data_IF_505211155952
#
_entry.id   IF_505211155952
#
_cell.length_a   1.000
_cell.length_b   1.000
_cell.length_c   1.000
_cell.angle_alpha   90.00
_cell.angle_beta   90.00
_cell.angle_gamma   90.00
#
_symmetry.space_group_name_H-M   'P 1'
#
loop_
_entity.id
_entity.type
_entity.pdbx_description
1 polymer ?
#
# COMPACT_ATOMS: atom_id res chain seq x y z
N UNK A 1 -17.00 9.42 16.30
CA UNK A 1 -15.61 10.86 16.57
C UNK A 1 -14.76 10.67 16.59
N UNK A 2 -13.50 9.65 16.79
CA UNK A 2 -12.43 9.49 17.32
C UNK A 2 -11.46 9.07 15.99
N UNK A 3 -12.25 7.71 15.17
CA UNK A 3 -11.90 7.33 13.86
C UNK A 3 -11.50 8.59 12.98
N UNK A 4 -12.51 9.09 12.89
CA UNK A 4 -12.79 10.20 11.49
C UNK A 4 -11.34 11.39 11.75
N UNK A 5 -11.60 11.51 13.04
CA UNK A 5 -10.39 12.67 13.43
C UNK A 5 -8.68 12.07 13.50
N UNK A 6 -8.77 10.89 13.57
CA UNK A 6 -7.15 10.31 12.91
C UNK A 6 -6.56 10.59 11.58
N UNK A 7 -7.94 9.72 10.77
CA UNK A 7 -7.67 10.03 9.36
C UNK A 7 -7.17 11.39 8.94
N UNK A 8 -8.02 12.19 9.34
CA UNK A 8 -7.64 13.52 8.83
C UNK A 8 -6.55 13.83 9.42
N UNK A 9 -6.03 13.82 10.50
CA UNK A 9 -4.38 14.61 10.95
C UNK A 9 -3.91 13.90 10.27
N UNK A 10 -3.86 12.39 9.91
CA UNK A 10 -2.73 11.82 8.94
C UNK A 10 -3.41 12.54 7.62
N UNK A 11 -3.87 12.28 6.85
CA UNK A 11 -4.12 13.45 5.38
C UNK A 11 -3.67 14.94 5.44
N UNK A 12 -3.73 15.73 6.64
CA UNK A 12 -3.23 17.31 6.77
C UNK A 12 -2.00 16.88 7.34
N UNK A 13 -1.45 16.09 7.87
CA UNK A 13 -0.10 15.80 8.00
C UNK A 13 1.03 15.54 7.17
N UNK A 14 0.45 15.52 5.56
CA UNK A 14 1.56 14.90 4.98
C UNK A 14 1.23 15.63 3.50
N UNK A 15 0.24 16.83 3.63
CA UNK A 15 -0.21 17.74 3.11
C UNK A 15 1.17 18.45 2.26
N UNK A 16 1.36 18.13 0.80
CA UNK A 16 2.31 19.08 0.01
C UNK A 16 3.83 18.30 0.16
N UNK A 17 3.89 17.21 0.76
CA UNK A 17 5.14 15.85 0.38
C UNK A 17 4.70 15.62 -0.76
N UNK A 18 6.21 15.30 -1.46
CA UNK A 18 6.32 14.78 -2.79
C UNK A 18 5.84 13.27 -2.82
N UNK A 19 6.43 12.48 -2.09
CA UNK A 19 6.30 10.82 -2.14
C UNK A 19 5.03 10.31 -1.21
N UNK A 20 4.21 11.17 -1.28
CA UNK A 20 2.59 10.94 -0.95
C UNK A 20 1.62 11.31 -1.78
N UNK A 21 0.53 10.70 -1.72
CA UNK A 21 -0.03 10.93 -2.57
C UNK A 21 -1.13 12.17 -1.90
N UNK A 22 -1.22 13.68 -2.07
CA UNK A 22 -1.75 14.85 -1.74
C UNK A 22 -3.25 14.76 -1.75
N UNK A 23 -4.02 14.91 -0.69
CA UNK A 23 -5.41 14.81 -0.15
C UNK A 23 -5.67 16.38 -0.30
N UNK A 24 -6.31 17.36 -0.87
CA UNK A 24 -6.89 18.19 -1.42
C UNK A 24 -7.98 18.61 -0.22
N UNK A 25 -9.04 17.91 0.10
CA UNK A 25 -10.37 18.21 0.41
C UNK A 25 -10.81 16.97 0.84
N UNK A 26 -11.73 16.65 2.03
CA UNK A 26 -12.76 16.37 2.44
C UNK A 26 -14.12 16.56 2.47
N UNK A 27 -15.25 15.79 2.13
CA UNK A 27 -16.61 15.47 2.83
C UNK A 27 -17.54 15.02 3.35
N UNK A 28 -17.39 14.74 4.23
CA UNK A 28 -18.90 13.59 5.16
C UNK A 28 -20.68 14.03 5.05
N UNK A 29 -20.75 12.74 4.06
CA UNK A 29 -22.43 12.73 4.08
C UNK A 29 -22.80 11.89 5.57
N UNK A 30 -23.95 11.63 6.37
CA UNK A 30 -24.60 11.30 7.38
C UNK A 30 -25.41 10.26 6.27
N UNK A 31 -25.71 8.87 6.16
CA UNK A 31 -26.47 8.33 6.09
C UNK A 31 -28.22 8.74 6.34
N UNK A 32 -28.79 8.16 5.40
CA UNK A 32 -30.85 8.49 5.23
C UNK A 32 -30.76 7.99 6.59
N UNK A 33 -30.45 6.94 7.08
CA UNK A 33 -30.83 5.56 8.39
C UNK A 33 -30.29 6.70 9.33
N UNK A 34 -29.23 7.39 9.14
CA UNK A 34 -28.52 7.74 10.78
C UNK A 34 -27.39 6.64 11.12
N UNK A 35 -27.10 5.65 10.55
CA UNK A 35 -26.16 4.62 10.73
C UNK A 35 -25.17 4.75 9.78
N UNK A 36 -24.42 5.45 9.84
CA UNK A 36 -22.67 5.51 9.12
C UNK A 36 -22.78 6.70 8.69
N UNK A 37 -21.11 6.67 7.75
CA UNK A 37 -21.30 7.68 7.40
C UNK A 37 -20.73 7.83 5.68
N UNK A 38 -20.82 8.54 4.48
CA UNK A 38 -20.04 8.42 3.14
C UNK A 38 -19.11 9.72 3.53
N UNK A 39 -17.80 9.18 3.04
CA UNK A 39 -16.85 10.25 3.34
C UNK A 39 -16.02 10.07 1.90
N UNK A 40 -16.23 11.36 1.50
CA UNK A 40 -15.10 11.97 -0.21
C UNK A 40 -14.23 12.32 -0.02
N UNK A 41 -13.33 12.07 -0.15
CA UNK A 41 -11.72 12.48 -0.64
C UNK A 41 -11.54 12.85 -1.81
N UNK A 42 -11.40 13.68 -1.85
CA UNK A 42 -10.99 14.55 -3.24
C UNK A 42 -8.81 14.75 -2.95
N UNK A 43 -8.95 13.43 -4.01
CA UNK A 43 -7.20 13.82 -4.02
C UNK A 43 -6.42 13.95 -5.49
N UNK A 44 -5.57 14.62 -5.80
CA UNK A 44 -4.57 14.18 -6.87
C UNK A 44 -5.01 13.55 -7.64
N UNK A 45 -4.54 13.34 -8.94
CA UNK A 45 -5.04 12.33 -9.96
C UNK A 45 -3.59 11.94 -10.61
N UNK A 46 -3.75 10.76 -10.29
CA UNK A 46 -2.08 9.76 -10.54
C UNK A 46 -2.51 8.81 -11.34
N UNK A 47 -1.40 8.05 -11.95
CA UNK A 47 -1.48 6.63 -12.53
C UNK A 47 -1.32 5.72 -11.38
N UNK A 48 -1.55 4.49 -11.10
CA UNK A 48 -1.27 3.50 -10.38
C UNK A 48 0.18 3.06 -11.25
N UNK A 49 1.23 2.12 -10.28
CA UNK A 49 2.11 1.46 -10.88
C UNK A 49 1.87 0.18 -11.18
N UNK A 50 0.68 -0.32 -11.08
CA UNK A 50 0.39 -1.54 -11.99
C UNK A 50 -0.35 -1.04 -13.27
N UNK A 51 -0.30 -0.09 -13.83
CA UNK A 51 -1.22 0.57 -15.09
C UNK A 51 -0.10 0.98 -15.84
N UNK A 52 1.25 1.56 -15.18
CA UNK A 52 2.26 2.10 -15.64
C UNK A 52 3.49 0.59 -16.21
N UNK A 53 3.24 -0.59 -15.31
CA UNK A 53 4.11 -1.70 -15.76
C UNK A 53 3.48 -1.99 -16.90
N UNK A 54 2.42 -2.23 -16.68
CA UNK A 54 1.78 -3.12 -18.26
C UNK A 54 2.27 -2.09 -19.44
N UNK A 55 2.92 -1.58 -19.46
CA UNK A 55 3.65 -0.96 -20.78
C UNK A 55 5.03 -1.41 -20.98
N UNK A 56 5.27 -2.44 -20.21
CA UNK A 56 6.97 -3.06 -20.12
C UNK A 56 6.19 -4.67 -20.51
N UNK A 57 6.24 -4.78 -22.14
CA UNK A 57 6.26 -6.37 -22.28
C UNK A 57 7.09 -7.52 -21.52
N UNK A 58 8.63 -7.00 -20.85
CA UNK A 58 9.14 -7.69 -20.71
C UNK A 58 9.82 -7.31 -19.28
N UNK A 59 10.98 -6.80 -18.70
CA UNK A 59 11.31 -6.92 -17.63
C UNK A 59 11.76 -4.70 -17.71
N UNK A 60 11.15 -4.87 -16.46
CA UNK A 60 11.32 -3.27 -15.76
C UNK A 60 12.73 -2.65 -16.04
N UNK A 61 13.33 -1.66 -16.36
CA UNK A 61 14.44 -1.24 -16.59
C UNK A 61 14.61 -1.12 -15.08
N UNK A 62 16.09 -1.15 -14.06
CA UNK A 62 16.63 -1.25 -12.93
C UNK A 62 16.25 0.41 -12.38
N UNK A 63 16.63 1.13 -13.32
CA UNK A 63 16.80 2.51 -13.62
C UNK A 63 15.13 2.93 -12.53
N UNK A 64 13.89 2.66 -12.69
CA UNK A 64 13.36 2.93 -12.43
C UNK A 64 12.81 1.77 -11.37
N UNK A 65 12.96 0.78 -11.03
CA UNK A 65 12.98 0.02 -10.11
C UNK A 65 13.82 0.91 -8.36
N UNK A 66 14.80 0.97 -9.19
CA UNK A 66 15.69 1.63 -7.64
C UNK A 66 15.06 3.22 -7.72
N UNK A 67 14.90 4.05 -8.86
CA UNK A 67 13.36 5.32 -7.95
C UNK A 67 12.60 5.30 -7.63
N UNK A 68 11.71 3.83 -7.89
CA UNK A 68 10.25 3.46 -6.74
C UNK A 68 10.48 2.87 -5.50
N UNK A 69 12.27 2.08 -5.46
CA UNK A 69 12.57 1.88 -3.91
C UNK A 69 13.21 3.60 -2.89
N UNK A 70 13.55 4.42 -3.98
CA UNK A 70 14.54 5.63 -3.00
C UNK A 70 12.53 6.92 -2.66
N UNK A 71 11.97 6.64 -3.74
CA UNK A 71 10.59 7.65 -4.19
C UNK A 71 9.82 6.72 -2.46
N UNK A 72 9.74 5.44 -2.34
CA UNK A 72 8.42 5.05 -1.23
C UNK A 72 9.68 5.24 -0.07
N UNK A 73 10.61 4.80 -0.27
CA UNK A 73 11.83 4.76 1.22
C UNK A 73 11.97 6.39 1.85
N UNK A 74 11.74 7.15 0.78
CA UNK A 74 11.15 8.99 1.70
C UNK A 74 9.99 9.24 2.20
N UNK A 75 8.41 8.20 1.48
CA UNK A 75 7.87 8.56 1.38
C UNK A 75 7.74 7.56 3.25
N UNK A 76 8.25 6.50 3.74
CA UNK A 76 8.49 5.81 4.92
C UNK A 76 9.20 6.69 5.36
N UNK A 77 10.44 7.36 5.02
CA UNK A 77 10.76 8.07 6.31
C UNK A 77 10.03 8.79 6.83
N UNK A 78 9.34 9.74 6.24
CA UNK A 78 8.06 10.65 6.50
C UNK A 78 7.01 10.07 7.57
N UNK A 79 6.54 9.23 7.21
CA UNK A 79 5.39 8.19 8.17
C UNK A 79 6.34 7.97 9.45
N UNK A 80 7.20 7.51 9.25
CA UNK A 80 8.39 7.22 10.57
C UNK A 80 8.27 8.39 11.44
N UNK A 81 8.73 9.76 10.91
CA UNK A 81 8.70 11.48 11.67
C UNK A 81 6.99 11.69 12.49
N UNK A 82 6.38 10.90 11.62
CA UNK A 82 5.00 10.89 12.07
C UNK A 82 4.48 10.15 13.22
N UNK A 83 4.99 8.91 14.05
CA UNK A 83 4.91 7.54 14.07
C UNK A 83 3.93 7.02 13.37
N UNK A 84 3.64 6.95 12.23
CA UNK A 84 2.76 6.19 11.00
C UNK A 84 3.80 5.25 10.69
N UNK A 85 2.92 3.91 10.92
CA UNK A 85 2.75 2.63 9.98
C UNK A 85 2.00 2.60 8.82
N UNK A 86 2.74 2.41 7.56
CA UNK A 86 1.19 1.93 6.67
C UNK A 86 0.06 0.75 6.17
N UNK A 87 1.52 0.18 6.67
CA UNK A 87 0.31 -1.56 6.45
C UNK A 87 -0.04 -2.60 5.61
N UNK A 88 -0.04 -1.66 4.51
CA UNK A 88 -0.72 -1.78 3.43
C UNK A 88 0.14 -1.43 2.19
N UNK A 89 1.69 -1.46 2.27
CA UNK A 89 2.87 -1.49 0.92
C UNK A 89 2.40 -2.79 -0.09
N UNK A 90 1.79 -2.20 -1.64
CA UNK A 90 1.76 -2.98 -2.59
C UNK A 90 1.37 -2.27 -3.77
N UNK A 91 1.78 -2.71 -4.93
CA UNK A 91 1.77 -1.65 -6.28
C UNK A 91 0.87 -1.23 -6.39
N UNK A 92 -0.77 -1.76 -6.24
CA UNK A 92 -1.75 -0.73 -6.27
C UNK A 92 -1.70 0.46 -5.40
N UNK A 93 -1.35 0.67 -4.18
CA UNK A 93 -0.81 1.72 -3.51
C UNK A 93 0.42 2.83 -3.49
N UNK A 94 1.14 2.23 -4.97
CA UNK A 94 1.96 3.20 -5.32
C UNK A 94 1.07 4.03 -6.32
N UNK A 95 1.25 4.95 -6.54
CA UNK A 95 0.85 6.41 -7.80
C UNK A 95 2.20 6.47 -8.58
N UNK A 96 1.61 7.30 -10.13
CA UNK A 96 3.23 7.70 -10.64
C UNK A 96 2.38 9.42 -11.03
N UNK A 97 3.40 10.26 -10.70
CA UNK A 97 2.82 11.19 -10.93
C UNK A 97 3.44 11.74 -12.68
N UNK A 98 2.62 12.88 -13.32
CA UNK A 98 3.08 13.14 -14.56
C UNK A 98 4.24 13.33 -14.72
N UNK A 99 5.80 13.65 -13.52
CA UNK A 99 6.61 14.28 -13.44
C UNK A 99 7.34 13.08 -13.33
N UNK A 100 7.01 11.65 -13.19
CA UNK A 100 7.76 10.45 -12.85
C UNK A 100 7.97 10.53 -11.56
N UNK A 101 7.49 11.07 -10.73
CA UNK A 101 7.55 10.62 -9.39
C UNK A 101 6.82 9.59 -8.69
N UNK A 102 7.34 8.46 -7.74
CA UNK A 102 6.50 7.47 -7.14
C UNK A 102 5.69 8.25 -5.73
N UNK A 103 4.50 7.50 -5.62
CA UNK A 103 3.61 8.29 -4.27
C UNK A 103 3.13 7.41 -4.09
N UNK A 104 3.19 7.25 -2.16
CA UNK A 104 2.25 6.16 -1.54
C UNK A 104 1.21 6.86 -1.58
N UNK A 105 0.50 5.79 -1.89
CA UNK A 105 -1.14 6.17 -1.34
C UNK A 105 -2.01 5.24 -0.66
N UNK A 106 -3.22 5.68 -0.17
CA UNK A 106 -4.16 4.79 0.67
C UNK A 106 -2.96 4.10 1.93
N UNK A 107 -3.52 5.31 2.39
CA UNK A 107 -2.57 4.96 4.17
C UNK A 107 -3.70 3.83 4.87
N UNK A 108 -4.10 2.78 4.81
CA UNK A 108 -4.36 1.55 5.02
C UNK A 108 -5.33 1.99 6.44
N UNK A 109 -6.01 2.98 6.47
CA UNK A 109 -7.13 3.47 7.25
C UNK A 109 -8.43 2.38 7.57
N UNK A 110 -8.75 2.29 6.51
CA UNK A 110 -9.92 1.59 6.24
C UNK A 110 -9.68 0.34 6.97
N UNK A 111 -8.31 -0.25 7.24
CA UNK A 111 -8.02 -2.06 7.61
C UNK A 111 -8.16 -1.29 9.34
N UNK A 112 -7.92 -0.39 10.04
CA UNK A 112 -8.04 0.02 11.43
C UNK A 112 -9.74 -0.20 11.48
N UNK A 113 -10.69 -0.12 10.62
CA UNK A 113 -11.62 0.41 10.82
C UNK A 113 -12.72 -1.41 10.96
N UNK A 114 -11.75 -2.37 10.03
CA UNK A 114 -12.68 -3.65 10.28
C UNK A 114 -11.82 -4.79 11.13
N UNK A 115 -11.17 -4.34 11.99
CA UNK A 115 -10.95 -5.62 12.69
C UNK A 115 -11.79 -6.30 13.00
N UNK A 116 -12.66 -6.05 13.32
CA UNK A 116 -14.10 -7.21 13.91
C UNK A 116 -14.73 -7.48 12.69
N UNK A 117 -14.96 -8.23 11.24
CA UNK A 117 -15.00 -8.94 11.15
C UNK A 117 -14.04 -9.70 9.88
N UNK A 118 -14.08 -10.96 9.87
CA UNK A 118 -13.32 -11.79 8.89
C UNK A 118 -13.45 -10.86 7.28
N UNK A 119 -13.22 -10.02 7.07
CA UNK A 119 -13.26 -9.36 5.58
C UNK A 119 -11.91 -9.61 5.18
N UNK A 120 -12.09 -10.78 4.07
CA UNK A 120 -12.13 -11.23 2.71
C UNK A 120 -9.77 -11.07 2.52
N UNK A 121 -9.39 -12.01 3.10
CA UNK A 121 -8.03 -12.07 2.70
C UNK A 121 -7.82 -12.58 1.32
N UNK A 122 -8.41 -12.11 0.25
CA UNK A 122 -8.11 -12.13 -0.90
C UNK A 122 -7.49 -11.40 -1.35
N UNK A 123 -6.13 -11.13 -1.42
CA UNK A 123 -5.14 -10.22 -2.51
C UNK A 123 -4.15 -9.68 -1.87
N UNK A 124 -4.35 -8.77 -0.65
CA UNK A 124 -3.45 -8.27 0.35
C UNK A 124 -2.45 -8.62 0.89
N UNK A 125 -2.39 -9.88 1.38
CA UNK A 125 -1.49 -10.83 2.14
C UNK A 125 -0.44 -11.12 1.75
N UNK A 126 0.16 -10.83 0.35
CA UNK A 126 1.07 -11.13 -0.63
C UNK A 126 2.41 -10.07 -0.59
N UNK A 127 2.22 -9.41 0.41
CA UNK A 127 3.12 -8.39 0.50
C UNK A 127 3.24 -8.33 1.93
N UNK A 128 2.69 -8.65 2.76
CA UNK A 128 2.69 -8.96 4.16
C UNK A 128 3.57 -9.24 4.72
N UNK A 129 4.38 -8.70 5.77
CA UNK A 129 5.03 -9.21 6.68
C UNK A 129 4.68 -10.39 7.15
N UNK A 130 5.60 -11.16 7.47
CA UNK A 130 5.13 -12.80 8.24
C UNK A 130 4.16 -12.06 9.64
N UNK A 131 5.71 -11.81 9.85
CA UNK A 131 5.04 -11.42 11.46
C UNK A 131 3.56 -10.54 11.57
N UNK A 132 3.16 -9.75 10.99
CA UNK A 132 1.92 -9.14 10.79
C UNK A 132 0.58 -10.43 10.29
N UNK A 133 0.92 -11.36 9.52
CA UNK A 133 0.16 -12.53 9.13
C UNK A 133 0.03 -13.24 10.74
N UNK A 134 0.86 -13.61 11.35
CA UNK A 134 1.34 -14.27 12.52
C UNK A 134 1.03 -13.47 13.55
N UNK A 135 0.29 -12.30 13.48
CA UNK A 135 -0.56 -11.12 14.10
C UNK A 135 0.58 -11.16 15.76
N UNK A 136 1.85 -11.10 15.33
CA UNK A 136 2.83 -10.98 16.76
C UNK A 136 3.08 -9.21 16.87
N UNK A 137 4.03 -9.16 17.67
CA UNK A 137 4.17 -7.29 17.84
C UNK A 137 4.68 -7.08 16.60
N UNK A 138 4.75 -6.15 16.02
CA UNK A 138 5.44 -5.33 15.12
C UNK A 138 5.55 -4.17 15.06
N UNK A 139 6.59 -3.07 14.48
CA UNK A 139 7.27 -2.34 13.95
C UNK A 139 7.14 -1.47 12.71
N UNK A 140 7.50 -0.31 12.33
CA UNK A 140 7.86 0.01 11.25
C UNK A 140 8.65 -0.66 9.87
N UNK A 141 9.28 -1.77 10.20
CA UNK A 141 10.11 -2.80 9.45
C UNK A 141 8.69 -3.45 8.42
N UNK A 142 7.60 -3.87 8.96
CA UNK A 142 6.71 -4.61 7.93
C UNK A 142 6.64 -3.88 6.89
N UNK A 143 6.40 -2.38 6.56
CA UNK A 143 6.36 -1.65 5.99
C UNK A 143 7.76 -1.58 4.55
N UNK A 144 9.29 -2.03 5.34
CA UNK A 144 10.22 -2.10 4.17
C UNK A 144 10.35 -3.36 3.84
N UNK A 145 9.54 -4.33 4.64
CA UNK A 145 9.48 -6.00 3.78
C UNK A 145 8.52 -5.81 2.46
N UNK A 146 7.22 -5.32 3.34
CA UNK A 146 6.32 -5.32 2.67
C UNK A 146 7.00 -4.36 0.62
N UNK A 147 7.77 -3.06 0.75
CA UNK A 147 8.73 -3.00 -0.33
C UNK A 147 9.51 -3.61 -0.88
N UNK A 148 10.40 -4.40 -0.16
CA UNK A 148 10.78 -5.53 -0.97
C UNK A 148 10.54 -6.50 -1.55
N UNK A 149 9.68 -6.98 -1.51
CA UNK A 149 8.63 -7.41 -1.91
C UNK A 149 7.99 -6.90 -3.15
N UNK A 150 7.58 -5.76 -3.27
CA UNK A 150 7.37 -4.94 -4.53
C UNK A 150 8.48 -4.87 -5.84
N UNK A 151 9.50 -4.58 -5.02
CA UNK A 151 10.65 -4.00 -5.67
C UNK A 151 11.02 -5.30 -6.43
N UNK A 152 11.43 -6.81 -5.74
CA UNK A 152 11.57 -7.96 -6.47
C UNK A 152 10.51 -8.52 -7.20
N UNK A 153 8.78 -8.18 -7.17
CA UNK A 153 8.15 -8.10 -8.19
C UNK A 153 8.49 -7.96 -9.48
N UNK A 154 9.09 -6.60 -9.47
CA UNK A 154 9.02 -5.83 -10.00
C UNK A 154 10.13 -6.49 -11.29
N UNK A 155 11.66 -6.55 -10.53
CA UNK A 155 12.49 -7.08 -11.16
C UNK A 155 12.35 -8.15 -11.77
N UNK A 156 11.83 -9.09 -10.73
CA UNK A 156 11.91 -10.73 -11.16
C UNK A 156 10.44 -11.00 -12.30
N UNK A 157 10.36 -10.15 -13.17
CA UNK A 157 9.46 -10.80 -14.54
C UNK A 157 7.82 -10.38 -13.72
N UNK A 158 7.24 -9.83 -12.65
CA UNK A 158 6.47 -9.81 -11.90
C UNK A 158 5.91 -11.26 -11.43
N UNK A 159 6.74 -12.19 -10.80
CA UNK A 159 6.95 -13.38 -10.86
C UNK A 159 7.19 -12.86 -8.73
N UNK A 160 6.56 -13.81 -8.14
CA UNK A 160 6.81 -13.60 -6.87
C UNK A 160 8.11 -14.42 -6.41
N UNK A 161 8.43 -13.68 -4.95
CA UNK A 161 9.27 -14.55 -4.30
C UNK A 161 9.17 -15.85 -3.83
N UNK A 162 9.71 -16.85 -3.86
CA UNK A 162 9.48 -18.58 -3.39
C UNK A 162 8.32 -19.20 -4.15
N UNK A 163 7.91 -19.29 -5.05
CA UNK A 163 7.00 -19.66 -6.41
C UNK A 163 7.79 -20.17 -7.13
N UNK A 164 8.06 -21.20 -7.73
CA UNK A 164 8.53 -21.87 -8.51
C UNK A 164 7.77 -21.89 -10.32
N UNK A 165 8.64 -21.29 -10.62
CA UNK A 165 8.42 -20.36 -12.38
C UNK A 165 7.01 -21.41 -13.46
N UNK A 166 6.92 -22.34 -12.56
CA UNK A 166 5.77 -23.54 -13.02
C UNK A 166 4.41 -23.83 -12.62
N UNK A 167 4.71 -23.05 -11.21
CA UNK A 167 3.47 -23.74 -10.08
C UNK A 167 2.56 -22.99 -10.19
N UNK A 168 1.16 -23.17 -10.65
CA UNK A 168 -0.12 -22.76 -10.91
C UNK A 168 -0.37 -22.83 -9.40
N UNK A 169 -0.58 -21.80 -8.65
CA UNK A 169 -1.06 -21.88 -6.50
C UNK A 169 -2.87 -22.10 -6.77
N UNK A 170 -3.12 -23.21 -6.00
CA UNK A 170 -4.12 -23.31 -5.39
C UNK A 170 -4.82 -22.52 -4.31
N UNK A 171 -5.71 -22.25 -4.41
CA UNK A 171 -6.15 -21.01 -3.14
C UNK A 171 -5.01 -21.03 -2.14
N UNK A 172 -5.09 -22.29 -1.26
CA UNK A 172 -4.75 -22.71 -0.24
C UNK A 172 -3.11 -22.72 0.26
N UNK A 173 -2.71 -22.95 -0.97
CA UNK A 173 -0.91 -23.18 -0.61
C UNK A 173 -0.26 -21.80 -0.91
N UNK A 174 -1.48 -20.67 -1.15
CA UNK A 174 -0.65 -19.39 -1.42
C UNK A 174 0.14 -18.84 0.31
N UNK A 175 -0.88 -19.56 1.08
CA UNK A 175 -0.47 -18.92 2.00
C UNK A 175 0.44 -19.66 2.93
N UNK A 176 1.21 -21.07 2.74
CA UNK A 176 1.70 -21.61 3.03
C UNK A 176 3.03 -21.25 2.62
N UNK A 177 2.95 -20.77 1.12
CA UNK A 177 4.63 -20.47 0.46
C UNK A 177 5.34 -19.09 1.02
N UNK A 178 4.19 -18.04 1.98
CA UNK A 178 5.10 -16.94 2.12
C UNK A 178 5.15 -17.51 3.69
N UNK A 179 5.33 -18.50 4.16
CA UNK A 179 5.97 -19.31 5.90
C UNK A 179 7.24 -20.03 6.16
N UNK A 180 7.97 -20.40 4.77
CA UNK A 180 8.64 -20.72 4.54
C UNK A 180 9.92 -19.69 4.60
#
# INVERSE_FOLDING_TARGET
GSEMCIRDRIMLAFKGQTNIVSCDDFATKPHEDGIGWDVFIRMELLTPLTTLIKQYAGSIPEEKVIKVGMDICSALILCESKHIVHRDIKPENIMVSEFGDYKLGDFGIARTMYHTTQATIAGSDRYMAPEVITRKEYGKEVDIYSLGLVLYWMLNNRKRPFIDADYIPSNEENEQAQLR
#
